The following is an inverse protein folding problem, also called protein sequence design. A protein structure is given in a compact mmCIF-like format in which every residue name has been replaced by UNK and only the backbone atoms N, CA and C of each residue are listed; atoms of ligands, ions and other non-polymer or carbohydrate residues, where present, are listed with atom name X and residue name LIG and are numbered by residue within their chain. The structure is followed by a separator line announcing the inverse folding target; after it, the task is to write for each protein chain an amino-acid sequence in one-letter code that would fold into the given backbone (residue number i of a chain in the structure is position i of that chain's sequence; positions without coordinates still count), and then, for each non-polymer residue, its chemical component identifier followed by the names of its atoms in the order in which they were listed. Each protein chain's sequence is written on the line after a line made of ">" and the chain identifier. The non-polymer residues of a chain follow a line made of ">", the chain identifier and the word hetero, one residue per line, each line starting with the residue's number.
data_IF_442148093337
#
_entry.id   IF_442148093337
#
_cell.length_a   1.000
_cell.length_b   1.000
_cell.length_c   1.000
_cell.angle_alpha   90.00
_cell.angle_beta   90.00
_cell.angle_gamma   90.00
#
_symmetry.space_group_name_H-M   'P 1'
#
loop_
_entity.id
_entity.type
_entity.pdbx_description
1 polymer ?
#
# COMPACT_ATOMS: atom_id res chain seq x y z
N UNK A 1 1.55 -11.78 0.70
CA UNK A 1 1.90 -11.38 2.38
C UNK A 1 3.43 -10.77 2.74
N UNK A 2 4.53 -11.16 2.07
CA UNK A 2 5.46 -10.05 2.33
C UNK A 2 5.33 -8.75 1.96
N UNK A 3 4.67 -8.05 1.23
CA UNK A 3 4.48 -6.87 0.94
C UNK A 3 3.48 -6.22 1.90
N UNK A 4 2.19 -6.90 2.15
CA UNK A 4 1.02 -6.59 3.06
C UNK A 4 2.11 -6.02 4.10
N UNK A 5 2.95 -7.28 4.55
CA UNK A 5 3.38 -7.29 6.56
C UNK A 5 4.53 -5.87 6.69
N UNK A 6 5.68 -6.03 5.55
CA UNK A 6 6.88 -4.74 4.85
C UNK A 6 5.80 -3.55 5.24
N UNK A 7 5.15 -3.50 3.98
CA UNK A 7 4.22 -2.29 4.00
C UNK A 7 3.49 -1.56 5.76
N UNK A 8 2.99 -2.64 5.73
CA UNK A 8 2.19 -2.68 7.42
C UNK A 8 3.73 -1.86 8.56
N UNK A 9 4.56 -2.32 8.08
CA UNK A 9 5.97 -2.13 9.40
C UNK A 9 6.49 -0.90 9.20
N UNK A 10 6.03 -0.15 8.00
CA UNK A 10 7.08 1.24 7.72
C UNK A 10 6.09 1.71 8.08
N UNK A 11 4.18 1.96 7.98
CA UNK A 11 3.28 2.58 8.30
C UNK A 11 3.20 2.60 9.57
N UNK A 12 3.23 1.49 10.44
CA UNK A 12 2.98 1.65 11.94
C UNK A 12 4.63 2.30 12.60
N UNK A 13 5.31 2.62 11.72
CA UNK A 13 6.86 3.48 12.28
C UNK A 13 6.91 5.05 11.74
N UNK A 14 5.51 4.92 11.45
CA UNK A 14 5.34 6.48 10.57
C UNK A 14 6.39 6.85 9.68
N UNK A 15 6.74 5.94 9.10
CA UNK A 15 7.36 6.14 7.94
C UNK A 15 6.87 5.58 6.45
N UNK A 16 6.79 6.33 5.41
CA UNK A 16 5.76 5.96 4.40
C UNK A 16 7.14 6.32 2.95
N UNK A 17 6.79 5.19 1.63
CA UNK A 17 8.09 5.44 0.54
C UNK A 17 7.93 6.48 -0.18
N UNK A 18 6.44 6.88 -0.22
CA UNK A 18 6.23 8.17 -0.84
C UNK A 18 6.09 7.94 -2.83
N UNK A 19 6.77 6.73 -3.12
CA UNK A 19 6.98 6.42 -4.22
C UNK A 19 6.68 4.97 -4.47
N UNK A 20 5.75 4.31 -3.45
CA UNK A 20 5.71 2.76 -3.74
C UNK A 20 4.68 2.40 -4.85
N UNK A 21 5.74 1.94 -5.86
CA UNK A 21 5.47 1.72 -7.21
C UNK A 21 5.79 -0.23 -7.42
N UNK A 22 5.26 -1.05 -8.00
CA UNK A 22 6.05 -1.95 -8.27
C UNK A 22 7.52 -2.39 -8.92
N UNK A 23 7.66 -1.11 -9.51
CA UNK A 23 9.26 -1.04 -10.10
C UNK A 23 10.16 -0.81 -9.05
N UNK A 24 9.57 -0.71 -7.67
CA UNK A 24 10.43 -0.42 -6.79
C UNK A 24 10.12 -1.46 -5.72
N UNK A 25 9.60 -2.29 -5.91
CA UNK A 25 9.93 -3.86 -5.09
C UNK A 25 10.65 -5.09 -6.28
N UNK A 26 11.55 -5.18 -5.39
CA UNK A 26 12.64 -6.26 -6.10
C UNK A 26 12.47 -7.31 -5.41
N UNK A 27 12.13 -8.48 -5.86
CA UNK A 27 12.32 -9.84 -5.60
C UNK A 27 12.90 -11.42 -6.02
N UNK A 28 14.10 -11.46 -5.04
CA UNK A 28 15.31 -12.59 -5.10
C UNK A 28 14.39 -13.75 -5.75
N UNK A 29 15.59 -14.62 -6.32
CA UNK A 29 15.39 -15.98 -6.60
C UNK A 29 14.74 -16.67 -5.40
N UNK A 30 14.78 -16.73 -3.90
CA UNK A 30 14.38 -17.08 -2.88
C UNK A 30 13.05 -16.85 -2.30
N UNK A 31 12.31 -15.89 -3.19
CA UNK A 31 11.03 -15.38 -3.14
C UNK A 31 11.00 -13.79 -1.93
N UNK A 32 12.24 -13.86 -1.70
CA UNK A 32 11.93 -12.53 -1.25
C UNK A 32 12.10 -11.35 -1.47
N UNK A 33 11.20 -10.58 -0.43
CA UNK A 33 10.79 -8.88 -1.14
C UNK A 33 11.81 -8.03 -0.24
N UNK A 34 12.07 -6.71 -1.59
CA UNK A 34 13.23 -5.71 -1.27
C UNK A 34 11.90 -4.54 -1.72
N UNK A 35 12.14 -3.55 -0.62
CA UNK A 35 11.86 -2.09 -1.10
C UNK A 35 13.21 -1.54 -1.33
N UNK A 36 13.14 -0.90 -2.80
CA UNK A 36 14.50 -0.54 -3.33
C UNK A 36 14.03 1.18 -4.08
N UNK A 37 14.65 1.67 -4.14
CA UNK A 37 14.57 3.12 -4.67
C UNK A 37 13.49 4.14 -3.97
N UNK A 38 14.32 4.45 -2.71
CA UNK A 38 13.59 5.05 -1.49
C UNK A 38 13.92 6.91 -1.71
N UNK A 39 14.22 7.49 -2.22
CA UNK A 39 14.86 9.03 -1.95
C UNK A 39 13.56 9.83 -1.97
N UNK A 40 12.19 9.69 -1.67
CA UNK A 40 11.42 10.66 -1.44
C UNK A 40 10.13 10.07 0.06
N UNK A 41 11.46 9.05 0.59
CA UNK A 41 10.94 8.13 1.45
C UNK A 41 11.48 9.18 2.68
N UNK A 42 10.41 9.17 3.82
CA UNK A 42 10.48 10.13 5.01
C UNK A 42 9.07 9.69 5.79
N UNK A 43 9.55 9.87 7.50
CA UNK A 43 8.74 10.17 8.48
C UNK A 43 7.27 11.25 8.77
N UNK A 44 6.69 10.98 9.00
CA UNK A 44 5.38 11.59 8.87
C UNK A 44 4.44 11.73 10.04
N UNK A 45 3.96 12.82 10.09
CA UNK A 45 3.07 12.84 11.93
C UNK A 45 1.75 13.58 11.46
N UNK A 46 0.67 12.78 12.47
CA UNK A 46 -0.64 13.21 12.33
C UNK A 46 -1.44 13.16 10.79
N UNK A 47 -1.59 14.33 10.20
CA UNK A 47 -2.47 13.93 9.37
C UNK A 47 -2.25 13.99 8.09
N UNK A 48 -1.31 14.24 7.92
CA UNK A 48 0.02 14.10 6.72
C UNK A 48 0.23 12.83 6.25
N UNK A 49 0.72 12.16 7.69
CA UNK A 49 0.99 10.60 7.61
C UNK A 49 -0.33 9.99 7.23
N UNK A 50 -1.50 9.89 7.05
CA UNK A 50 -2.68 9.41 6.74
C UNK A 50 -3.09 9.47 5.41
N UNK A 51 -2.73 10.61 4.59
CA UNK A 51 -2.77 11.35 3.81
C UNK A 51 -1.48 10.16 2.67
N UNK A 52 -0.32 10.09 3.33
CA UNK A 52 0.83 9.64 2.61
C UNK A 52 0.98 8.15 2.65
N UNK A 53 0.51 7.66 3.45
CA UNK A 53 -0.26 6.39 3.66
C UNK A 53 -1.17 5.90 2.58
N UNK A 54 -2.33 6.24 2.53
CA UNK A 54 -3.22 6.50 1.41
C UNK A 54 -2.42 6.70 0.11
N UNK A 55 -1.74 7.85 -0.10
CA UNK A 55 -0.59 7.88 -1.04
C UNK A 55 -0.04 6.56 -1.85
N UNK A 56 0.77 5.74 -1.19
CA UNK A 56 1.19 4.65 -1.22
C UNK A 56 1.23 3.30 -1.40
N UNK A 57 -0.29 3.09 -0.55
CA UNK A 57 -1.63 2.24 -0.76
C UNK A 57 -2.07 1.82 -2.15
N UNK A 58 -2.60 3.31 -3.03
CA UNK A 58 -2.65 3.82 -3.92
C UNK A 58 -1.87 3.56 -5.28
N UNK A 59 -0.91 3.83 -5.02
CA UNK A 59 0.53 3.95 -5.77
C UNK A 59 0.84 1.93 -5.77
N UNK A 60 0.39 1.29 -5.26
CA UNK A 60 0.60 -0.08 -5.60
C UNK A 60 -0.52 -0.46 -6.16
N UNK A 61 -1.97 0.13 -6.07
CA UNK A 61 -3.17 -0.36 -6.49
C UNK A 61 -3.16 -0.24 -7.50
N UNK A 62 -2.58 0.95 -8.29
CA UNK A 62 -2.67 1.36 -9.59
C UNK A 62 -2.30 0.74 -10.85
N UNK A 63 -1.04 -0.24 -10.46
CA UNK A 63 -0.84 -0.94 -11.20
C UNK A 63 -1.64 -2.66 -10.53
N UNK A 64 -1.92 -2.65 -9.89
CA UNK A 64 -2.54 -3.77 -8.95
C UNK A 64 -3.82 -4.15 -9.93
N UNK A 65 -4.74 -2.93 -10.36
CA UNK A 65 -5.80 -3.13 -10.59
C UNK A 65 -5.97 -3.70 -11.98
N UNK A 66 -4.67 -3.34 -12.92
CA UNK A 66 -4.98 -4.61 -14.16
C UNK A 66 -4.45 -5.74 -14.53
N UNK A 67 -3.40 -6.13 -13.00
CA UNK A 67 -2.80 -7.80 -13.13
C UNK A 67 -3.59 -8.32 -12.25
N UNK A 68 -4.24 -7.53 -11.01
CA UNK A 68 -4.82 -8.81 -9.63
C UNK A 68 -6.38 -8.80 -9.84
N UNK A 69 -7.04 -9.76 -9.61
CA UNK A 69 -8.67 -9.42 -9.46
C UNK A 69 -8.85 -8.81 -7.97
N UNK A 70 -9.92 -8.71 -8.04
CA UNK A 70 -10.51 -7.52 -6.79
C UNK A 70 -10.02 -8.36 -5.15
N UNK A 71 -10.10 -9.95 -5.64
CA UNK A 71 -10.04 -10.83 -4.44
C UNK A 71 -8.98 -11.17 -4.15
N UNK A 72 -7.98 -10.53 -5.08
CA UNK A 72 -6.41 -10.74 -4.53
C UNK A 72 -6.02 -9.43 -3.73
N UNK A 73 -6.54 -8.07 -4.82
CA UNK A 73 -6.06 -6.83 -3.78
C UNK A 73 -6.98 -6.60 -2.45
N UNK A 74 -8.06 -7.34 -2.19
CA UNK A 74 -9.07 -7.68 -1.01
C UNK A 74 -7.85 -8.61 0.38
N UNK A 75 -7.24 -9.27 -0.62
CA UNK A 75 -6.78 -10.20 0.36
C UNK A 75 -5.25 -9.57 0.68
N UNK A 76 -4.72 -8.89 0.13
CA UNK A 76 -3.54 -7.82 0.23
C UNK A 76 -3.92 -6.96 1.05
N UNK A 77 -5.09 -6.21 1.55
CA UNK A 77 -5.52 -5.11 2.26
C UNK A 77 -5.99 -5.38 3.33
N UNK A 78 -6.70 -6.87 3.60
CA UNK A 78 -6.84 -7.70 4.60
C UNK A 78 -5.88 -7.96 5.69
N UNK A 79 -4.36 -8.46 4.64
CA UNK A 79 -3.21 -9.27 5.54
C UNK A 79 -2.26 -8.00 5.80
N UNK A 80 -2.67 -6.42 5.36
CA UNK A 80 -1.99 -5.01 5.49
C UNK A 80 -2.68 -4.37 6.91
N UNK A 81 -4.10 -4.94 6.84
CA UNK A 81 -4.56 -4.25 8.29
C UNK A 81 -4.44 -5.50 9.42
N UNK A 82 -4.23 -6.80 9.47
CA UNK A 82 -4.41 -7.90 10.26
C UNK A 82 -5.84 -7.95 10.31
N UNK A 83 -6.73 -8.16 9.73
CA UNK A 83 -7.69 -8.76 9.72
C UNK A 83 -8.51 -9.68 9.42
N UNK A 84 -9.51 -9.76 9.23
CA UNK A 84 -10.37 -11.67 8.78
C UNK A 84 -11.20 -10.90 8.22
N UNK A 85 -12.05 -10.03 8.47
CA UNK A 85 -13.38 -9.38 7.57
C UNK A 85 -12.93 -7.72 7.53
N UNK A 86 -13.91 -7.00 6.55
CA UNK A 86 -13.87 -5.53 6.64
C UNK A 86 -14.51 -5.36 7.43
N UNK A 87 -14.37 -4.24 8.03
CA UNK A 87 -15.23 -3.41 9.11
C UNK A 87 -15.64 -1.84 7.97
N UNK A 88 -16.84 -1.42 8.57
CA UNK A 88 -17.20 0.10 8.28
C UNK A 88 -16.29 1.04 7.84
N UNK A 89 -15.10 1.33 8.46
CA UNK A 89 -13.95 2.30 8.08
C UNK A 89 -13.26 1.48 7.45
N UNK A 90 -12.85 0.18 7.12
CA UNK A 90 -11.85 -0.38 6.20
C UNK A 90 -12.74 0.11 4.85
N UNK A 91 -13.92 -0.61 4.75
CA UNK A 91 -14.58 0.35 3.73
C UNK A 91 -14.18 1.58 2.95
N UNK A 92 -15.13 2.67 3.74
CA UNK A 92 -14.52 3.64 3.63
C UNK A 92 -13.03 4.16 3.16
N UNK A 93 -11.71 3.74 3.40
CA UNK A 93 -10.96 3.34 3.11
C UNK A 93 -10.21 2.98 1.70
N UNK A 94 -10.83 2.01 2.16
CA UNK A 94 -10.56 1.16 0.69
C UNK A 94 -11.00 2.05 -0.97
N UNK A 95 -12.00 2.29 -0.62
CA UNK A 95 -12.49 3.57 -1.64
C UNK A 95 -11.94 4.56 -1.80
N UNK A 96 -11.45 5.22 -0.89
CA UNK A 96 -10.68 6.13 -0.88
C UNK A 96 -8.95 6.05 -1.59
N UNK A 97 -9.06 4.50 -1.43
CA UNK A 97 -7.20 4.25 -2.10
C UNK A 97 -7.88 3.84 -3.61
N UNK A 98 -9.18 3.68 -4.19
CA UNK A 98 -8.93 2.78 -5.04
C UNK A 98 -9.29 4.16 -6.21
N UNK A 99 -10.12 4.96 -5.26
CA UNK A 99 -10.70 6.45 -6.03
C UNK A 99 -9.48 7.60 -6.10
N UNK A 100 -8.44 7.01 -5.03
CA UNK A 100 -7.41 8.25 -5.19
C UNK A 100 -6.33 9.14 -6.66
N UNK A 101 -6.95 8.05 -7.67
CA UNK A 101 -6.14 8.71 -8.85
C UNK A 101 -7.24 8.60 -9.60
N UNK A 102 -8.93 8.24 -9.34
CA UNK A 102 -9.72 8.49 -10.26
C UNK A 102 -9.80 10.12 -10.70
N UNK A 103 -9.96 10.80 -11.80
CA UNK A 103 -10.10 11.93 -12.05
C UNK A 103 -8.67 13.26 -12.12
N UNK A 104 -7.61 12.37 -11.87
CA UNK A 104 -6.38 12.40 -12.18
C UNK A 104 -5.13 11.62 -13.41
N UNK A 105 -5.98 10.92 -14.35
CA UNK A 105 -5.50 10.20 -14.90
C UNK A 105 -4.93 11.05 -16.25
#
# INVERSE_FOLDING_TARGET
>A
RQLAAYTRIMHDRHFTHNDLKWRNLLVDNLGKLFFIDCPNGAFWWSFLLRYRITKDLACLDKVAKYHLSATQRLRFYLQYRQRARLNASDKKRILHIVSFFEGRE
#
